data_IF_044294836344
#
_entry.id   IF_044294836344
#
_cell.length_a   1.000
_cell.length_b   1.000
_cell.length_c   1.000
_cell.angle_alpha   90.00
_cell.angle_beta   90.00
_cell.angle_gamma   90.00
#
_symmetry.space_group_name_H-M   'P 1'
#
loop_
_entity.id
_entity.type
_entity.pdbx_description
1 polymer ?
#
# COMPACT_ATOMS: atom_id res chain seq x y z
N UNK A 1 9.09 39.77 14.03
CA UNK A 1 9.93 39.38 15.50
C UNK A 1 9.11 37.76 15.28
N UNK A 2 10.14 37.03 14.20
CA UNK A 2 9.67 35.73 14.59
C UNK A 2 10.53 34.48 15.65
N UNK A 3 9.84 34.76 16.28
CA UNK A 3 10.40 33.16 17.61
C UNK A 3 9.03 32.89 18.00
N UNK A 4 9.21 31.90 18.64
CA UNK A 4 8.21 30.97 19.53
C UNK A 4 7.68 29.87 18.98
N UNK A 5 8.02 28.81 18.09
CA UNK A 5 7.86 27.55 18.59
C UNK A 5 8.89 26.62 18.36
N UNK A 6 9.67 26.40 19.04
CA UNK A 6 10.80 24.95 19.33
C UNK A 6 10.85 25.38 20.73
N UNK A 7 10.31 23.93 21.11
CA UNK A 7 10.66 23.39 22.47
C UNK A 7 9.43 22.25 22.86
N UNK A 8 10.36 20.61 22.48
CA UNK A 8 10.15 19.41 23.54
C UNK A 8 9.70 18.45 22.44
N UNK A 9 10.94 17.84 22.24
CA UNK A 9 10.87 16.44 21.48
C UNK A 9 12.49 15.63 22.27
N UNK A 10 12.27 15.77 23.92
CA UNK A 10 14.06 14.85 23.84
C UNK A 10 13.30 13.72 24.61
N UNK A 11 14.38 13.01 24.62
CA UNK A 11 14.34 11.54 25.74
C UNK A 11 14.24 10.34 24.81
N UNK A 12 14.84 9.26 23.77
CA UNK A 12 15.34 8.02 24.71
C UNK A 12 15.99 7.45 23.69
N UNK A 13 17.49 7.71 23.64
CA UNK A 13 18.95 7.23 22.65
C UNK A 13 19.71 6.79 23.55
N UNK A 14 19.82 5.20 24.34
CA UNK A 14 21.28 4.64 24.36
C UNK A 14 20.74 3.59 25.14
N UNK A 15 21.40 2.38 24.33
CA UNK A 15 23.09 2.03 24.10
C UNK A 15 23.42 0.54 23.54
N UNK A 16 24.05 0.64 22.25
CA UNK A 16 25.11 -0.50 21.86
C UNK A 16 25.86 -0.34 21.12
N UNK A 17 27.53 -0.31 21.55
CA UNK A 17 28.89 -0.07 20.60
C UNK A 17 29.16 -1.47 20.84
N UNK A 18 29.67 -1.97 19.79
CA UNK A 18 30.95 -2.71 19.45
C UNK A 18 31.32 -3.21 17.63
N UNK A 19 32.52 -2.31 17.80
CA UNK A 19 33.38 -3.35 16.97
C UNK A 19 33.51 -4.27 16.09
N UNK A 20 33.14 -5.06 14.41
CA UNK A 20 34.58 -5.52 14.07
C UNK A 20 35.08 -4.66 12.44
N UNK A 21 35.99 -4.92 12.35
CA UNK A 21 37.06 -4.45 10.76
C UNK A 21 36.64 -5.94 9.35
N UNK A 22 36.50 -5.16 8.39
CA UNK A 22 37.58 -5.69 7.52
C UNK A 22 36.58 -5.65 6.06
N UNK A 23 37.24 -5.02 4.92
CA UNK A 23 36.65 -5.09 3.80
C UNK A 23 37.40 -6.45 2.92
N UNK A 24 36.87 -7.12 2.30
CA UNK A 24 37.34 -7.72 1.05
C UNK A 24 35.92 -7.68 -0.22
N UNK A 25 35.65 -7.49 -1.69
CA UNK A 25 35.51 -7.86 -3.29
C UNK A 25 34.67 -8.85 -2.89
N UNK A 26 33.41 -9.43 -3.64
CA UNK A 26 32.89 -9.71 -5.08
C UNK A 26 33.18 -11.30 -4.30
N UNK A 27 32.10 -12.12 -4.33
CA UNK A 27 31.15 -12.45 -5.50
C UNK A 27 29.77 -13.03 -5.48
N UNK A 28 29.06 -12.47 -6.76
CA UNK A 28 27.82 -12.68 -6.48
C UNK A 28 26.94 -14.18 -6.47
N UNK A 29 26.69 -14.57 -5.78
CA UNK A 29 25.79 -15.83 -5.54
C UNK A 29 25.87 -16.14 -4.08
N UNK A 30 24.72 -15.65 -3.32
CA UNK A 30 23.95 -16.72 -2.24
C UNK A 30 22.64 -16.05 -2.16
N UNK A 31 21.90 -16.70 -2.95
CA UNK A 31 20.59 -16.85 -2.55
C UNK A 31 20.52 -18.17 -1.97
N UNK A 32 19.60 -18.35 -0.87
CA UNK A 32 19.79 -19.31 -0.15
C UNK A 32 20.94 -19.51 0.74
N UNK A 33 20.63 -18.56 2.20
CA UNK A 33 21.03 -19.21 3.62
C UNK A 33 19.98 -18.93 4.17
N UNK A 34 19.09 -19.77 4.59
CA UNK A 34 18.60 -20.15 5.76
C UNK A 34 18.21 -19.18 7.12
N UNK A 35 17.05 -18.53 6.66
CA UNK A 35 16.70 -18.05 7.94
C UNK A 35 15.42 -18.80 8.69
N UNK A 36 15.86 -19.72 9.48
CA UNK A 36 14.92 -20.22 10.37
C UNK A 36 14.35 -19.37 11.56
N UNK A 37 13.53 -18.21 11.03
CA UNK A 37 12.60 -17.86 12.13
C UNK A 37 11.42 -18.47 12.69
N UNK A 38 12.07 -19.38 13.71
CA UNK A 38 11.02 -19.77 14.63
C UNK A 38 10.81 -18.44 15.95
N UNK A 39 10.65 -17.19 15.74
CA UNK A 39 10.18 -16.42 16.38
C UNK A 39 9.02 -16.39 16.96
N UNK A 40 8.35 -16.73 18.37
CA UNK A 40 6.88 -16.03 18.19
C UNK A 40 6.53 -14.75 17.86
N UNK A 41 7.96 -14.05 17.72
CA UNK A 41 7.64 -12.47 17.47
C UNK A 41 6.86 -12.10 16.45
N UNK A 42 6.86 -12.44 15.40
CA UNK A 42 6.79 -12.05 13.87
C UNK A 42 5.25 -12.89 13.38
N UNK A 43 4.33 -12.30 12.61
CA UNK A 43 3.75 -12.49 11.90
C UNK A 43 4.07 -13.85 11.51
N UNK A 44 3.20 -15.15 11.44
CA UNK A 44 3.69 -16.53 10.87
C UNK A 44 2.89 -16.28 9.20
N UNK A 45 4.26 -17.06 8.63
CA UNK A 45 3.87 -17.45 7.19
C UNK A 45 5.06 -16.57 6.77
N UNK A 46 4.90 -15.79 5.39
CA UNK A 46 5.52 -15.09 4.12
C UNK A 46 4.51 -14.17 3.55
N UNK A 47 4.66 -13.04 2.71
CA UNK A 47 3.96 -12.38 1.92
C UNK A 47 3.70 -13.25 0.74
N UNK A 48 2.80 -13.08 -0.10
CA UNK A 48 2.90 -13.62 -1.34
C UNK A 48 3.14 -12.92 -2.54
N UNK A 49 2.92 -13.23 -4.00
CA UNK A 49 2.86 -12.95 -5.07
C UNK A 49 2.01 -12.63 -5.73
N UNK A 50 0.48 -12.23 -4.68
CA UNK A 50 -0.86 -11.79 -5.36
C UNK A 50 -0.84 -11.28 -5.10
N UNK A 51 -2.60 -10.54 -5.30
CA UNK A 51 -3.42 -9.82 -4.48
C UNK A 51 -4.62 -9.97 -4.50
N UNK A 52 -5.86 -9.35 -3.70
CA UNK A 52 -7.38 -9.45 -4.01
C UNK A 52 -7.77 -8.22 -4.27
N UNK A 53 -7.00 -7.52 -5.09
CA UNK A 53 -7.51 -5.72 -5.08
C UNK A 53 -8.71 -5.13 -5.57
N UNK A 54 -9.40 -6.19 -6.22
CA UNK A 54 -10.84 -6.17 -6.79
C UNK A 54 -11.81 -6.37 -5.94
N UNK A 55 -11.53 -7.48 -5.01
CA UNK A 55 -12.26 -7.95 -3.87
C UNK A 55 -12.38 -6.90 -2.74
N UNK A 56 -13.50 -6.11 -2.15
CA UNK A 56 -13.54 -6.19 -1.03
C UNK A 56 -14.50 -7.21 0.00
N UNK A 57 -14.46 -7.26 1.09
CA UNK A 57 -15.02 -8.24 1.69
C UNK A 57 -14.99 -8.38 3.23
N UNK A 58 -15.63 -9.09 3.97
CA UNK A 58 -15.83 -8.99 5.36
C UNK A 58 -14.14 -9.33 6.33
N UNK A 59 -13.71 -8.43 7.30
CA UNK A 59 -12.25 -9.32 7.89
C UNK A 59 -12.38 -10.72 7.99
N UNK A 60 -10.82 -11.31 7.78
CA UNK A 60 -11.24 -12.92 7.86
C UNK A 60 -10.39 -12.70 9.69
N UNK A 61 -11.52 -13.80 10.30
CA UNK A 61 -11.57 -14.33 11.34
C UNK A 61 -9.90 -14.52 12.36
N UNK A 62 -9.19 -15.08 11.61
CA UNK A 62 -7.80 -15.50 11.94
C UNK A 62 -6.98 -14.37 12.41
N UNK A 63 -7.48 -12.96 11.06
CA UNK A 63 -6.74 -11.49 11.64
C UNK A 63 -7.24 -10.77 12.44
N UNK A 64 -8.17 -11.74 12.96
CA UNK A 64 -8.29 -10.71 14.48
C UNK A 64 -7.48 -11.20 15.44
N UNK A 65 -7.12 -12.29 15.37
CA UNK A 65 -5.70 -12.82 16.32
C UNK A 65 -4.61 -12.10 16.47
N UNK A 66 -4.39 -11.89 17.72
CA UNK A 66 -2.91 -11.47 18.28
C UNK A 66 -2.13 -11.77 17.45
N UNK A 67 -2.34 -13.33 17.39
CA UNK A 67 -1.04 -14.48 17.00
C UNK A 67 -0.64 -14.20 15.66
N UNK A 68 -1.62 -13.89 14.94
CA UNK A 68 -1.63 -13.06 13.20
C UNK A 68 -1.04 -11.55 12.93
N UNK A 69 -1.94 -10.89 13.50
CA UNK A 69 -1.87 -9.54 13.45
C UNK A 69 -0.98 -8.95 14.98
N UNK A 70 -0.35 -8.57 15.36
CA UNK A 70 0.37 -7.79 16.04
C UNK A 70 0.09 -6.73 16.30
N UNK A 71 0.41 -6.18 17.48
CA UNK A 71 0.42 -6.79 18.81
C UNK A 71 -0.83 -7.55 19.04
N UNK A 72 -2.31 -6.86 18.97
CA UNK A 72 -3.60 -7.22 19.75
C UNK A 72 -4.85 -7.79 18.87
N UNK A 73 -3.93 -7.90 16.99
CA UNK A 73 -5.38 -8.60 16.82
C UNK A 73 -5.74 -7.32 15.93
N UNK A 74 -6.76 -7.29 14.57
CA UNK A 74 -7.48 -6.51 14.31
C UNK A 74 -8.63 -6.34 14.80
N UNK A 75 -9.63 -5.02 15.61
CA UNK A 75 -10.42 -5.10 16.06
C UNK A 75 -11.47 -4.54 15.46
N UNK A 76 -12.70 -4.86 15.69
CA UNK A 76 -14.00 -4.91 15.14
C UNK A 76 -14.62 -3.96 14.58
N UNK A 77 -13.77 -3.13 14.98
CA UNK A 77 -13.77 -1.57 14.16
C UNK A 77 -13.35 -2.00 12.40
N UNK A 78 -12.89 -2.49 12.09
CA UNK A 78 -12.45 -3.05 10.91
C UNK A 78 -13.74 -4.26 10.27
N UNK A 79 -14.63 -3.53 9.57
CA UNK A 79 -15.62 -3.70 9.13
C UNK A 79 -15.55 -4.67 6.76
N UNK A 80 -14.27 -4.19 6.93
CA UNK A 80 -13.86 -4.28 4.98
C UNK A 80 -12.36 -4.55 4.82
N UNK A 81 -12.31 -5.33 4.37
CA UNK A 81 -11.22 -6.10 3.79
C UNK A 81 -10.35 -6.30 2.26
N UNK A 82 -9.51 -6.06 1.86
CA UNK A 82 -8.56 -6.67 1.13
C UNK A 82 -7.52 -6.44 1.21
N UNK A 83 -6.60 -6.59 0.47
CA UNK A 83 -5.35 -6.68 0.55
C UNK A 83 -3.99 -7.11 -0.82
N UNK A 84 -2.99 -6.57 -0.28
CA UNK A 84 -1.99 -7.15 -1.34
C UNK A 84 -0.86 -7.40 -1.07
N UNK A 85 -0.38 -8.70 -1.52
CA UNK A 85 1.40 -9.63 -1.11
C UNK A 85 0.48 -10.32 0.73
N UNK A 86 -0.83 -10.49 0.60
CA UNK A 86 -0.76 -11.24 2.12
C UNK A 86 -1.33 -9.96 3.63
N UNK A 87 -0.79 -8.79 3.15
CA UNK A 87 -0.65 -7.00 3.70
C UNK A 87 -1.93 -6.90 3.88
N UNK A 88 -2.87 -6.56 4.59
CA UNK A 88 -4.08 -5.75 4.93
C UNK A 88 -4.37 -4.27 4.64
N UNK A 89 -5.14 -4.20 3.98
CA UNK A 89 -5.66 -3.09 3.45
C UNK A 89 -7.58 -3.01 4.03
N UNK A 90 -7.65 -2.26 5.26
CA UNK A 90 -8.48 -2.53 6.64
C UNK A 90 -9.42 -0.80 6.49
N UNK A 91 -10.63 -1.07 6.71
CA UNK A 91 -11.17 0.38 7.04
C UNK A 91 -12.89 0.25 7.26
N UNK A 92 -13.42 0.94 8.00
CA UNK A 92 -14.82 0.75 8.78
C UNK A 92 -15.99 0.14 7.58
N UNK A 93 -16.79 0.13 8.24
CA UNK A 93 -17.54 -0.16 6.80
C UNK A 93 -17.95 1.23 6.12
N UNK A 94 -18.06 1.94 6.68
CA UNK A 94 -18.52 3.41 6.36
C UNK A 94 -17.50 4.48 4.89
N UNK A 95 -16.51 3.89 4.87
CA UNK A 95 -15.34 4.25 3.60
C UNK A 95 -15.53 3.20 2.56
N UNK A 96 -16.01 3.55 1.36
CA UNK A 96 -16.31 3.17 -0.08
C UNK A 96 -15.49 2.40 -0.54
N UNK A 97 -15.89 1.36 -1.00
CA UNK A 97 -14.83 0.21 -1.58
C UNK A 97 -13.98 0.56 -2.95
N UNK A 98 -13.98 1.54 -3.49
CA UNK A 98 -13.37 2.28 -4.39
C UNK A 98 -12.13 2.70 -3.43
N UNK A 99 -12.07 3.34 -2.40
CA UNK A 99 -10.69 3.53 -1.63
C UNK A 99 -10.17 2.69 -1.02
N UNK A 100 -10.98 1.34 -1.16
CA UNK A 100 -9.41 0.09 -0.25
C UNK A 100 -9.28 -0.07 -1.40
N UNK A 101 -9.73 -0.66 -2.83
CA UNK A 101 -9.02 -0.92 -4.09
C UNK A 101 -8.26 0.01 -4.80
N UNK A 102 -8.12 1.00 -4.38
CA UNK A 102 -6.94 2.21 -4.66
C UNK A 102 -5.96 1.82 -3.38
N UNK A 103 -6.44 1.82 -2.25
CA UNK A 103 -4.82 1.73 -1.38
C UNK A 103 -4.18 0.22 -1.63
N UNK A 104 -5.09 -0.61 -1.76
CA UNK A 104 -4.73 -1.75 -2.93
C UNK A 104 -3.85 -2.08 -3.69
N UNK A 105 -4.28 -0.91 -4.84
CA UNK A 105 -3.63 -0.94 -5.89
C UNK A 105 -2.12 0.36 -5.58
N UNK A 106 -2.03 1.29 -4.50
CA UNK A 106 -0.73 1.79 -3.97
C UNK A 106 -0.22 1.12 -3.26
N UNK A 107 -0.16 0.02 -2.45
CA UNK A 107 0.35 -0.88 -1.90
C UNK A 107 0.98 -1.48 -2.49
N UNK A 108 0.26 -2.58 -3.10
CA UNK A 108 0.95 -3.08 -4.41
C UNK A 108 1.60 -2.80 -5.60
N UNK A 109 1.64 -1.39 -5.98
CA UNK A 109 2.59 -0.91 -6.83
C UNK A 109 4.06 -0.70 -5.72
N UNK A 110 3.72 0.12 -4.41
CA UNK A 110 5.14 -0.01 -3.77
C UNK A 110 5.64 -1.01 -3.03
N UNK A 111 5.30 -2.09 -3.01
CA UNK A 111 5.90 -3.23 -2.48
C UNK A 111 6.62 -4.55 -3.92
N UNK A 112 6.03 -3.86 -5.31
CA UNK A 112 6.31 -4.82 -6.35
C UNK A 112 7.77 -4.72 -6.53
N UNK A 113 8.43 -4.06 -6.39
CA UNK A 113 9.94 -3.68 -6.92
C UNK A 113 11.03 -4.68 -5.96
N UNK A 114 10.54 -4.94 -4.38
CA UNK A 114 11.33 -5.70 -3.94
C UNK A 114 10.95 -6.95 -3.02
N UNK A 115 11.14 -7.94 -2.77
CA UNK A 115 10.66 -8.94 -2.16
C UNK A 115 11.03 -9.28 -0.60
N UNK A 116 12.20 -8.63 -0.63
CA UNK A 116 12.70 -8.84 0.99
C UNK A 116 11.69 -7.66 1.27
N UNK A 117 11.73 -6.41 1.17
CA UNK A 117 11.09 -5.24 1.97
C UNK A 117 9.74 -5.77 2.03
N UNK A 118 8.99 -6.36 0.97
CA UNK A 118 7.62 -6.36 1.20
C UNK A 118 7.24 -8.00 2.18
N UNK A 119 8.44 -9.00 2.03
CA UNK A 119 8.34 -9.92 3.39
C UNK A 119 8.59 -9.22 5.14
N UNK A 120 9.70 -8.34 4.54
CA UNK A 120 9.39 -7.51 6.12
C UNK A 120 8.46 -7.12 6.34
N UNK A 121 7.72 -6.47 5.63
CA UNK A 121 6.58 -5.58 5.75
C UNK A 121 5.19 -6.46 6.26
N UNK A 122 4.97 -7.52 5.33
CA UNK A 122 4.19 -9.12 5.84
C UNK A 122 4.47 -9.70 7.41
N UNK A 123 5.99 -9.63 8.07
CA UNK A 123 5.95 -10.26 8.71
C UNK A 123 6.05 -9.30 10.65
N UNK A 124 6.50 -8.43 9.90
CA UNK A 124 6.18 -7.08 11.03
C UNK A 124 4.63 -6.65 11.56
N UNK A 125 3.69 -7.52 10.71
CA UNK A 125 2.42 -7.67 10.67
C UNK A 125 1.69 -5.83 10.32
N UNK A 126 2.31 -5.59 9.42
CA UNK A 126 2.27 -4.04 8.27
C UNK A 126 0.82 -4.28 8.31
N UNK A 127 0.20 -3.50 8.02
CA UNK A 127 -0.97 -3.02 7.40
C UNK A 127 -1.68 -1.69 7.18
N UNK A 128 -2.67 -1.81 6.42
CA UNK A 128 -2.82 0.03 6.04
C UNK A 128 -4.47 -0.01 6.13
N UNK A 129 -4.71 1.45 7.10
CA UNK A 129 -6.31 1.39 7.34
C UNK A 129 -6.59 2.64 6.80
N UNK A 130 -7.67 2.82 6.23
CA UNK A 130 -8.42 4.33 5.51
C UNK A 130 -9.51 4.79 6.50
N UNK A 131 -9.20 6.34 6.87
CA UNK A 131 -10.12 6.99 7.59
C UNK A 131 -11.45 7.37 6.76
N UNK A 132 -12.54 6.94 6.80
CA UNK A 132 -14.08 7.25 6.19
C UNK A 132 -13.62 9.02 6.28
N UNK A 133 -14.39 10.34 5.23
CA UNK A 133 -14.51 11.25 5.56
C UNK A 133 -14.96 11.91 7.04
N UNK A 134 -15.68 11.47 7.78
CA UNK A 134 -16.62 11.73 8.81
C UNK A 134 -15.93 10.60 9.83
N UNK A 135 -14.81 10.45 9.95
CA UNK A 135 -13.59 9.25 10.93
C UNK A 135 -12.72 10.34 11.28
N UNK A 136 -11.89 10.04 12.27
CA UNK A 136 -10.98 10.63 12.70
C UNK A 136 -9.48 9.65 13.01
N UNK A 137 -8.54 10.66 13.35
CA UNK A 137 -7.16 9.83 13.93
C UNK A 137 -7.30 8.87 14.86
N UNK A 138 -7.90 9.44 15.81
CA UNK A 138 -8.18 8.32 16.66
C UNK A 138 -8.92 7.76 16.98
N UNK A 139 -10.23 7.30 15.98
CA UNK A 139 -11.08 6.67 15.53
C UNK A 139 -10.33 5.06 15.10
N UNK A 140 -9.15 5.33 14.30
CA UNK A 140 -8.57 4.43 13.98
C UNK A 140 -8.13 3.21 15.65
N UNK A 141 -8.57 2.09 15.79
CA UNK A 141 -8.01 1.44 16.86
C UNK A 141 -6.79 1.52 17.40
N UNK A 142 -5.56 1.50 16.85
CA UNK A 142 -4.28 1.87 17.42
C UNK A 142 -3.71 3.39 18.00
N UNK A 143 -4.45 3.61 17.34
CA UNK A 143 -4.11 5.28 17.04
C UNK A 143 -5.28 5.94 18.62
N UNK A 144 -6.11 5.27 19.50
CA UNK A 144 -7.40 5.47 20.52
C UNK A 144 -6.49 6.01 21.15
N UNK A 145 -5.24 5.79 21.28
CA UNK A 145 -4.59 6.82 22.82
C UNK A 145 -3.72 7.96 22.38
N UNK A 146 -4.28 8.46 21.14
CA UNK A 146 -4.08 10.03 20.56
C UNK A 146 -5.14 10.55 21.20
N UNK A 147 -5.05 11.69 21.85
CA UNK A 147 -5.63 13.08 22.05
C UNK A 147 -6.16 13.51 20.78
N UNK A 148 -7.75 14.26 21.04
CA UNK A 148 -8.10 15.50 19.58
C UNK A 148 -7.91 16.07 19.04
N UNK A 149 -6.83 16.68 19.24
CA UNK A 149 -5.80 17.49 18.98
C UNK A 149 -5.40 16.95 17.41
N UNK A 150 -4.93 15.55 17.52
CA UNK A 150 -4.47 14.90 16.17
C UNK A 150 -5.88 14.49 15.28
N UNK A 151 -6.88 14.89 15.56
CA UNK A 151 -7.93 14.66 14.56
C UNK A 151 -8.16 15.91 13.78
N UNK A 152 -7.12 17.15 14.30
CA UNK A 152 -7.01 18.54 13.32
C UNK A 152 -5.55 18.60 12.57
N UNK A 153 -4.85 17.83 13.25
CA UNK A 153 -3.64 17.95 12.89
C UNK A 153 -3.44 17.14 11.61
N UNK A 154 -3.89 15.91 11.44
CA UNK A 154 -3.43 14.87 10.38
C UNK A 154 -4.46 14.32 10.04
N UNK A 155 -4.58 13.84 8.71
CA UNK A 155 -5.48 12.87 8.01
C UNK A 155 -4.67 11.34 7.60
N UNK A 156 -3.13 11.50 8.08
CA UNK A 156 -2.36 10.03 7.69
C UNK A 156 -1.30 10.23 8.75
N UNK A 157 -1.20 8.91 8.71
CA UNK A 157 0.42 8.69 9.68
C UNK A 157 0.96 7.50 9.37
N UNK A 158 2.25 6.98 9.37
CA UNK A 158 3.18 6.25 9.24
C UNK A 158 3.16 5.69 10.36
N UNK A 159 3.35 4.09 9.72
CA UNK A 159 3.42 2.87 10.49
C UNK A 159 4.93 3.14 11.50
N UNK A 160 4.67 2.47 12.23
CA UNK A 160 6.09 2.23 13.10
C UNK A 160 6.40 0.72 13.95
N UNK A 161 7.31 0.66 14.53
CA UNK A 161 7.58 -1.10 14.73
C UNK A 161 6.68 -1.29 16.03
N UNK A 162 6.27 -0.85 16.77
CA UNK A 162 5.31 -0.85 17.84
C UNK A 162 3.65 -0.57 17.20
N UNK A 163 3.28 -0.24 16.34
CA UNK A 163 1.89 0.23 15.66
C UNK A 163 2.40 0.04 14.06
N UNK A 164 2.02 -1.30 13.72
CA UNK A 164 2.45 -1.49 12.24
C UNK A 164 1.00 -1.12 11.81
N UNK A 165 0.64 -0.25 11.50
CA UNK A 165 -0.70 0.64 11.17
C UNK A 165 -0.05 1.93 10.24
N UNK A 166 -0.12 1.90 8.82
CA UNK A 166 0.13 3.05 8.29
C UNK A 166 -1.88 3.41 7.89
N UNK A 167 -1.68 4.95 8.04
CA UNK A 167 -3.16 5.45 7.77
C UNK A 167 -3.29 6.42 6.72
N UNK A 168 -4.30 6.46 6.02
CA UNK A 168 -4.86 7.78 5.08
C UNK A 168 -6.26 8.12 5.29
N UNK A 169 -6.87 8.99 4.81
CA UNK A 169 -8.01 9.67 4.55
C UNK A 169 -8.39 9.48 3.71
N UNK A 170 -10.02 8.98 3.00
CA UNK A 170 -10.89 8.54 1.82
C UNK A 170 -10.86 9.57 1.43
N UNK A 171 -10.44 11.15 1.73
CA UNK A 171 -10.63 12.06 0.53
C UNK A 171 -9.09 12.17 -0.07
N UNK A 172 -8.43 11.78 0.11
CA UNK A 172 -7.10 12.18 0.20
C UNK A 172 -6.96 10.42 -0.86
N UNK A 173 -6.90 9.68 -0.58
CA UNK A 173 -7.08 8.61 -1.66
C UNK A 173 -7.86 8.77 -2.71
N UNK A 174 -8.94 8.89 -2.62
CA UNK A 174 -10.11 9.22 -3.88
C UNK A 174 -9.62 10.41 -4.49
N UNK A 175 -8.79 11.50 -4.37
CA UNK A 175 -8.69 12.79 -4.98
C UNK A 175 -9.90 13.40 -5.23
N UNK A 176 -10.68 13.43 -4.06
CA UNK A 176 -12.13 14.24 -3.87
C UNK A 176 -11.19 15.81 -3.61
N UNK A 177 -12.48 16.29 -4.36
CA UNK A 177 -12.17 18.35 -4.22
C UNK A 177 -11.63 19.05 -2.84
N UNK A 178 -12.45 18.51 -2.00
CA UNK A 178 -12.40 19.07 -0.43
C UNK A 178 -10.85 18.70 -0.20
N UNK A 179 -10.13 17.62 -0.40
CA UNK A 179 -8.58 17.15 0.09
C UNK A 179 -7.90 18.48 0.17
N UNK A 180 -7.49 18.50 1.20
CA UNK A 180 -6.73 19.75 1.62
C UNK A 180 -5.24 19.52 1.05
N UNK A 181 -4.95 18.38 0.72
CA UNK A 181 -3.34 18.24 0.20
C UNK A 181 -3.58 18.19 -1.17
N UNK A 182 -4.54 18.28 -1.77
CA UNK A 182 -4.81 17.72 -3.57
C UNK A 182 -3.68 19.05 -4.06
N UNK A 183 -2.79 18.59 -4.87
CA UNK A 183 -2.77 17.38 -5.50
C UNK A 183 -2.20 16.28 -5.44
N UNK A 184 -1.16 16.43 -4.18
CA UNK A 184 -0.46 15.51 -3.34
C UNK A 184 -0.60 14.15 -2.47
N UNK A 185 -0.27 13.18 -2.96
CA UNK A 185 -0.20 11.94 -2.82
C UNK A 185 0.38 11.19 -1.00
N UNK A 186 -0.46 11.89 -0.20
CA UNK A 186 0.01 11.49 1.01
C UNK A 186 -0.48 10.18 1.40
N UNK A 187 -0.99 9.22 0.75
CA UNK A 187 -1.01 7.74 1.00
C UNK A 187 0.51 7.22 0.56
N UNK A 188 1.22 7.91 -0.73
CA UNK A 188 2.43 7.56 -0.71
C UNK A 188 3.49 8.00 0.09
N UNK A 189 3.19 8.83 0.35
CA UNK A 189 3.91 9.54 1.67
C UNK A 189 3.84 8.73 3.16
N UNK A 190 2.83 8.11 3.72
CA UNK A 190 2.36 7.45 4.58
C UNK A 190 3.15 6.12 4.52
N UNK A 191 2.48 5.75 3.46
CA UNK A 191 3.02 4.28 2.81
C UNK A 191 5.01 4.13 2.58
N UNK A 192 5.42 4.96 2.96
CA UNK A 192 6.72 5.27 2.58
C UNK A 192 7.39 5.36 4.18
N UNK A 193 6.67 6.33 4.76
CA UNK A 193 7.37 5.60 6.49
C UNK A 193 7.06 4.30 7.07
N UNK A 194 5.79 3.63 6.61
CA UNK A 194 5.79 2.38 6.99
C UNK A 194 6.65 1.39 6.52
N UNK A 195 7.33 1.54 4.60
CA UNK A 195 8.35 0.66 4.16
C UNK A 195 9.27 0.75 4.75
N UNK A 196 9.73 2.27 5.25
CA UNK A 196 10.96 2.60 6.00
C UNK A 196 10.65 2.11 6.94
N UNK A 197 10.14 1.80 8.11
CA UNK A 197 10.14 0.88 9.46
C UNK A 197 10.04 -0.36 9.34
N UNK A 198 9.01 -1.03 8.47
CA UNK A 198 9.07 -2.37 8.75
C UNK A 198 9.65 -3.26 7.63
N UNK A 199 9.74 -2.49 6.71
CA UNK A 199 10.63 -3.20 5.63
C UNK A 199 12.08 -3.04 5.66
N UNK A 200 12.28 -1.73 4.84
CA UNK A 200 13.78 -1.34 4.49
C UNK A 200 14.77 -1.68 5.87
N UNK A 201 14.31 -0.99 7.09
CA UNK A 201 15.26 -0.66 7.65
C UNK A 201 15.61 -1.94 8.54
N UNK A 202 14.69 -3.10 8.40
CA UNK A 202 14.63 -4.54 9.13
C UNK A 202 15.47 -5.59 7.70
N UNK A 203 15.07 -4.88 6.53
CA UNK A 203 15.36 -6.04 6.00
C UNK A 203 16.55 -6.44 4.48
N UNK A 204 16.88 -4.41 4.31
CA UNK A 204 18.05 -4.15 3.71
C UNK A 204 19.34 -3.72 4.64
N UNK A 205 20.25 -4.36 4.82
CA UNK A 205 21.44 -4.25 5.13
C UNK A 205 21.80 -2.98 5.54
N UNK A 206 22.13 -2.32 6.56
CA UNK A 206 22.96 -0.96 6.51
C UNK A 206 22.06 -0.03 6.17
N UNK A 207 20.63 0.18 5.82
CA UNK A 207 20.07 0.77 5.15
C UNK A 207 19.57 2.17 5.71
N UNK A 208 19.40 2.23 6.96
CA UNK A 208 19.17 3.19 7.80
C UNK A 208 20.38 3.94 7.78
N UNK A 209 21.89 3.00 7.58
CA UNK A 209 22.80 4.41 7.77
C UNK A 209 23.53 4.90 6.83
N UNK A 210 22.97 4.36 5.29
CA UNK A 210 22.83 5.30 3.72
C UNK A 210 21.76 6.23 4.22
N UNK A 211 20.55 6.00 4.91
CA UNK A 211 19.74 7.20 4.92
C UNK A 211 20.17 8.33 5.85
N UNK A 212 20.48 8.09 7.00
CA UNK A 212 21.20 8.89 7.92
C UNK A 212 22.17 9.71 6.95
N UNK A 213 23.04 9.23 6.44
CA UNK A 213 24.13 9.49 5.77
C UNK A 213 23.94 10.51 4.72
N UNK A 214 22.78 10.14 3.79
CA UNK A 214 22.48 11.05 2.60
C UNK A 214 21.42 12.39 3.52
N UNK A 215 20.86 12.13 4.32
CA UNK A 215 20.08 13.40 4.94
C UNK A 215 20.91 14.35 5.96
N UNK A 216 22.17 13.88 6.77
CA UNK A 216 23.21 14.48 7.12
C UNK A 216 24.00 15.34 5.59
N UNK A 217 24.25 14.77 4.66
CA UNK A 217 24.64 15.09 3.40
C UNK A 217 24.06 16.47 3.44
N UNK A 218 22.80 16.37 2.89
CA UNK A 218 21.29 16.96 1.91
C UNK A 218 21.95 18.38 3.61
N UNK A 219 21.55 18.81 5.13
CA UNK A 219 21.47 19.13 5.70
C UNK A 219 22.86 20.51 5.82
N UNK A 220 24.20 19.54 5.70
CA UNK A 220 25.27 20.35 5.19
C UNK A 220 25.69 21.15 3.79
N UNK A 221 24.73 20.46 2.89
CA UNK A 221 24.83 21.31 1.49
C UNK A 221 23.85 21.94 1.22
N UNK A 222 22.78 22.49 2.10
CA UNK A 222 21.33 23.06 2.15
C UNK A 222 20.64 22.49 1.49
N UNK A 223 20.86 21.80 0.73
CA UNK A 223 19.37 20.98 -0.04
C UNK A 223 18.71 21.01 0.83
N UNK A 224 17.02 21.25 0.06
CA UNK A 224 15.77 21.31 0.55
C UNK A 224 15.55 22.15 1.54
N UNK A 225 16.68 23.03 2.02
CA UNK A 225 16.28 24.46 2.65
C UNK A 225 15.20 24.95 2.33
N UNK A 226 14.45 25.22 3.80
CA UNK A 226 12.74 25.93 3.97
C UNK A 226 11.88 25.43 3.42
N UNK A 227 11.71 23.37 3.35
CA UNK A 227 11.08 22.70 3.08
C UNK A 227 10.53 21.89 4.04
N UNK A 228 9.29 21.52 3.93
CA UNK A 228 8.94 19.46 4.91
C UNK A 228 10.46 18.41 4.42
N UNK A 229 11.01 18.31 3.62
CA UNK A 229 12.15 17.68 3.65
C UNK A 229 13.01 17.75 4.75
N UNK A 230 13.41 18.24 5.19
CA UNK A 230 14.23 19.10 6.41
C UNK A 230 13.49 19.22 7.57
N UNK A 231 12.45 18.42 7.91
CA UNK A 231 11.98 18.37 9.05
C UNK A 231 12.28 17.43 10.39
N UNK A 232 13.05 16.02 9.60
CA UNK A 232 13.99 15.31 9.87
C UNK A 232 13.95 13.86 8.82
N UNK A 233 14.87 13.39 9.04
CA UNK A 233 15.39 11.62 8.18
C UNK A 233 13.93 11.37 7.82
N UNK A 234 13.22 10.91 8.28
CA UNK A 234 12.20 10.44 7.83
C UNK A 234 11.51 11.10 6.95
N UNK A 235 10.73 12.37 6.95
CA UNK A 235 10.15 13.13 6.48
C UNK A 235 10.88 13.52 4.54
N UNK A 236 12.31 13.60 5.32
CA UNK A 236 13.45 13.67 4.05
C UNK A 236 13.27 12.67 3.17
N UNK A 237 12.89 11.29 3.70
CA UNK A 237 12.67 10.18 2.87
C UNK A 237 11.36 10.14 2.45
N UNK A 238 10.14 10.38 2.82
CA UNK A 238 8.86 10.01 2.42
C UNK A 238 8.61 11.29 1.57
N UNK A 239 9.11 12.79 1.62
CA UNK A 239 9.01 13.70 0.56
C UNK A 239 9.42 12.88 -0.66
N UNK A 240 10.71 12.32 -0.60
CA UNK A 240 11.71 11.87 -1.94
C UNK A 240 10.90 10.97 -2.05
N UNK A 241 10.45 10.29 -1.87
CA UNK A 241 9.57 8.96 -2.52
C UNK A 241 8.15 9.81 -3.37
N UNK A 242 7.68 10.53 -2.62
CA UNK A 242 6.44 11.61 -3.65
C UNK A 242 7.21 12.05 -4.91
N UNK A 243 8.95 12.92 -4.55
CA UNK A 243 8.93 13.32 -5.73
C UNK A 243 9.43 12.24 -6.72
N UNK A 244 10.16 10.92 -6.30
CA UNK A 244 10.73 10.03 -6.94
C UNK A 244 9.43 9.22 -8.04
N UNK A 245 8.17 9.32 -7.25
CA UNK A 245 7.18 8.80 -8.45
C UNK A 245 6.18 9.79 -8.72
N UNK A 246 6.98 11.50 -8.93
CA UNK A 246 5.59 12.43 -9.80
C UNK A 246 4.69 12.69 -8.56
N UNK A 247 4.71 12.71 -7.40
CA UNK A 247 2.98 12.75 -6.89
C UNK A 247 3.31 14.00 -5.48
N UNK A 248 4.56 14.78 -5.56
CA UNK A 248 5.13 16.06 -4.86
C UNK A 248 4.44 17.04 -5.89
N UNK A 249 4.05 18.06 -5.04
CA UNK A 249 3.79 19.73 -5.55
C UNK A 249 5.32 20.42 -6.10
N UNK A 250 5.27 20.71 -7.00
CA UNK A 250 6.47 21.74 -7.42
C UNK A 250 5.44 23.19 -6.46
N UNK A 251 7.06 23.82 -6.46
CA UNK A 251 6.75 24.94 -6.14
C UNK A 251 8.10 25.88 -6.47
N UNK A 252 8.45 27.14 -7.15
CA UNK A 252 9.29 27.70 -7.74
C UNK A 252 10.28 28.21 -6.54
N UNK A 253 10.02 28.82 -5.50
CA UNK A 253 10.18 28.88 -4.38
C UNK A 253 9.86 28.14 -3.22
N UNK A 254 10.53 27.79 -2.43
CA UNK A 254 10.40 27.04 -0.49
C UNK A 254 9.27 27.88 -0.39
N UNK A 255 8.44 27.08 -0.38
CA UNK A 255 7.07 27.43 0.92
C UNK A 255 6.69 27.16 2.40
N UNK A 256 8.08 26.58 3.04
CA UNK A 256 7.77 25.93 4.01
C UNK A 256 7.46 24.56 4.03
N UNK A 257 6.90 23.95 2.95
CA UNK A 257 6.66 22.73 3.03
C UNK A 257 7.00 22.17 1.47
N UNK A 258 7.12 22.29 0.59
CA UNK A 258 7.54 22.42 -1.53
C UNK A 258 8.63 23.16 -1.68
N UNK A 259 9.25 22.97 -2.22
CA UNK A 259 10.18 22.98 -2.93
C UNK A 259 10.10 23.28 -4.62
N UNK A 260 11.49 23.33 -5.42
CA UNK A 260 11.35 23.26 -6.91
C UNK A 260 11.45 21.96 -7.44
N UNK A 261 12.03 20.77 -6.70
CA UNK A 261 11.78 19.36 -6.47
C UNK A 261 10.85 18.70 -6.24
N UNK A 262 10.25 18.38 -7.21
CA UNK A 262 8.74 17.24 -7.75
C UNK A 262 8.48 16.25 -8.32
N UNK A 263 9.63 15.75 -9.22
CA UNK A 263 9.87 14.81 -10.08
C UNK A 263 11.26 13.85 -9.96
N UNK A 264 11.06 12.83 -10.25
CA UNK A 264 12.06 11.41 -10.20
C UNK A 264 13.45 12.17 -10.78
N UNK A 265 13.03 12.48 -12.13
CA UNK A 265 14.43 13.23 -12.82
C UNK A 265 15.01 14.30 -12.40
N UNK A 266 14.22 15.54 -11.52
CA UNK A 266 14.58 16.21 -10.81
C UNK A 266 14.88 15.76 -9.56
N UNK A 267 14.74 15.22 -9.53
CA UNK A 267 15.54 14.70 -7.99
C UNK A 267 16.31 13.64 -8.59
N UNK A 268 16.69 13.00 -8.86
CA UNK A 268 17.92 12.49 -9.27
C UNK A 268 19.24 13.54 -10.06
N UNK A 269 18.98 14.74 -10.80
CA UNK A 269 19.76 15.65 -10.87
C UNK A 269 20.51 16.67 -9.18
N UNK A 270 19.72 16.77 -8.65
CA UNK A 270 19.23 17.44 -7.11
C UNK A 270 19.95 16.80 -6.00
N UNK A 271 19.49 15.64 -5.48
CA UNK A 271 20.32 14.99 -4.89
C UNK A 271 20.23 13.55 -5.16
N UNK A 272 21.59 13.15 -5.31
CA UNK A 272 21.82 11.96 -6.34
C UNK A 272 22.05 10.84 -5.02
N UNK A 273 22.41 11.22 -3.67
CA UNK A 273 21.91 10.45 -2.66
C UNK A 273 20.66 9.43 -2.01
N UNK A 274 20.12 10.96 -2.23
CA UNK A 274 18.65 10.60 -1.45
C UNK A 274 17.97 9.62 -2.32
N UNK A 275 17.95 9.81 -4.28
CA UNK A 275 17.26 9.40 -4.99
C UNK A 275 18.43 7.80 -5.01
N UNK A 276 19.29 6.99 -4.90
CA UNK A 276 20.19 6.47 -4.91
C UNK A 276 19.88 5.57 -3.46
N UNK A 277 19.45 6.04 -2.75
CA UNK A 277 18.62 5.38 -0.89
C UNK A 277 17.12 4.87 -1.71
N UNK A 278 16.52 5.80 -2.12
CA UNK A 278 15.27 5.37 -2.38
C UNK A 278 15.27 4.23 -3.80
N UNK A 279 16.33 3.99 -4.59
CA UNK A 279 16.19 3.22 -5.86
C UNK A 279 16.67 1.87 -4.78
N UNK A 280 17.16 1.50 -3.69
CA UNK A 280 17.50 0.52 -3.25
C UNK A 280 16.18 -0.17 -2.58
N UNK A 281 14.89 0.46 -2.39
CA UNK A 281 13.44 -0.03 -2.64
C UNK A 281 12.95 0.07 -3.60
N UNK A 282 12.67 1.01 -4.49
CA UNK A 282 11.94 0.69 -6.24
C UNK A 282 13.00 0.95 -7.17
N UNK A 283 13.75 -0.21 -7.38
CA UNK A 283 14.78 -0.67 -8.30
C UNK A 283 13.88 -0.61 -10.07
N UNK A 284 13.01 -1.23 -9.89
CA UNK A 284 12.16 -1.53 -11.21
C UNK A 284 12.08 -0.74 -12.24
N UNK A 285 12.17 0.54 -11.87
CA UNK A 285 11.26 1.36 -12.61
C UNK A 285 9.99 1.61 -13.41
N UNK A 286 8.88 0.72 -12.48
CA UNK A 286 7.76 0.64 -12.77
C UNK A 286 7.29 2.30 -12.39
N UNK A 287 6.05 2.67 -13.22
CA UNK A 287 5.73 4.27 -13.40
C UNK A 287 4.18 4.07 -12.38
N UNK A 288 4.00 5.39 -12.00
CA UNK A 288 3.41 5.23 -10.77
C UNK A 288 2.41 5.50 -11.32
N UNK A 289 0.62 5.30 -11.29
CA UNK A 289 -0.74 5.81 -11.76
C UNK A 289 -1.53 6.45 -11.16
N UNK A 290 -0.96 8.19 -11.07
CA UNK A 290 -1.70 8.86 -10.04
C UNK A 290 -3.44 9.31 -9.75
N UNK A 291 -3.64 9.44 -8.30
CA UNK A 291 -4.52 9.18 -8.08
C UNK A 291 -5.68 9.82 -8.90
N UNK A 292 -5.60 11.22 -8.95
CA UNK A 292 -6.72 11.97 -9.76
C UNK A 292 -6.45 12.02 -11.67
N UNK A 293 -5.86 11.03 -12.02
CA UNK A 293 -5.61 11.17 -13.45
C UNK A 293 -5.84 9.25 -13.64
N UNK A 294 -5.85 8.41 -12.58
CA UNK A 294 -6.30 7.03 -13.19
C UNK A 294 -7.84 6.59 -13.04
N UNK A 295 -8.04 5.44 -12.82
CA UNK A 295 -9.32 4.62 -12.77
C UNK A 295 -8.81 3.59 -12.11
N UNK A 296 -9.96 2.70 -11.62
CA UNK A 296 -9.51 1.28 -11.03
C UNK A 296 -9.66 0.05 -11.96
N UNK A 297 -10.15 0.57 -13.66
CA UNK A 297 -9.66 -0.70 -14.77
C UNK A 297 -7.97 -0.15 -14.90
N UNK A 298 -7.57 1.02 -15.20
CA UNK A 298 -6.17 1.46 -15.62
C UNK A 298 -5.65 0.24 -14.48
N UNK A 299 -5.47 0.74 -13.28
CA UNK A 299 -4.84 0.13 -11.91
C UNK A 299 -4.83 -1.29 -11.46
N UNK A 300 -6.06 -2.14 -11.78
CA UNK A 300 -6.01 -3.01 -12.30
C UNK A 300 -5.68 -3.77 -13.48
N UNK A 301 -5.49 -3.56 -14.70
CA UNK A 301 -5.05 -3.80 -15.60
C UNK A 301 -3.47 -3.40 -15.36
N UNK A 302 -2.81 -2.97 -14.66
CA UNK A 302 -1.39 -2.41 -14.90
C UNK A 302 0.02 -3.60 -14.53
N UNK A 303 0.46 -4.05 -15.44
CA UNK A 303 1.75 -4.59 -15.11
C UNK A 303 2.65 -4.28 -14.68
N UNK A 304 3.13 -5.08 -13.56
CA UNK A 304 4.23 -4.60 -12.67
C UNK A 304 5.23 -5.35 -12.76
N UNK A 305 7.02 -4.71 -12.72
CA UNK A 305 8.34 -5.47 -12.84
C UNK A 305 8.07 -5.85 -11.42
N UNK A 306 7.71 -7.01 -11.46
CA UNK A 306 8.05 -7.46 -10.05
C UNK A 306 9.29 -8.17 -9.73
N UNK A 307 10.05 -7.87 -9.06
CA UNK A 307 11.15 -7.95 -8.17
C UNK A 307 12.48 -7.65 -9.22
N UNK A 308 12.28 -6.75 -10.24
CA UNK A 308 12.70 -5.89 -11.35
C UNK A 308 13.18 -7.43 -12.45
N UNK A 309 12.19 -8.47 -12.48
CA UNK A 309 12.53 -9.20 -13.74
C UNK A 309 11.80 -8.82 -15.24
N UNK A 310 12.79 -9.06 -16.06
CA UNK A 310 12.47 -8.66 -16.94
C UNK A 310 11.13 -8.52 -17.97
N UNK A 311 10.53 -9.97 -17.70
CA UNK A 311 8.94 -10.54 -17.52
C UNK A 311 8.55 -10.37 -16.61
N UNK A 312 7.93 -8.82 -15.87
CA UNK A 312 7.33 -8.97 -14.88
C UNK A 312 6.38 -9.85 -14.75
N UNK A 313 6.26 -10.35 -13.40
CA UNK A 313 5.07 -11.71 -13.56
C UNK A 313 3.80 -11.09 -13.35
N UNK A 314 3.61 -11.70 -14.56
CA UNK A 314 1.54 -11.62 -14.52
C UNK A 314 1.30 -12.09 -13.37
N UNK A 315 0.47 -10.82 -12.92
CA UNK A 315 -0.19 -11.34 -12.10
C UNK A 315 -0.95 -12.17 -12.41
N UNK A 316 -1.18 -13.42 -11.61
CA UNK A 316 -1.97 -15.00 -12.17
C UNK A 316 -3.58 -13.99 -12.94
N UNK A 317 -4.26 -13.11 -12.21
CA UNK A 317 -5.28 -11.97 -12.83
C UNK A 317 -4.58 -11.35 -14.28
N UNK A 318 -4.25 -12.29 -15.08
CA UNK A 318 -4.01 -11.73 -16.64
C UNK A 318 -5.54 -12.26 -17.31
N UNK A 319 -6.25 -10.53 -17.78
CA UNK A 319 -7.00 -10.57 -19.13
C UNK A 319 -8.25 -9.84 -18.69
N UNK A 320 -7.97 -8.76 -18.11
CA UNK A 320 -9.48 -7.60 -17.61
C UNK A 320 -10.94 -8.56 -17.23
N UNK A 321 -10.75 -9.98 -17.26
CA UNK A 321 -11.63 -10.89 -17.10
C UNK A 321 -11.61 -11.50 -15.84
N UNK A 322 -11.61 -11.13 -14.33
CA UNK A 322 -11.87 -11.86 -13.92
C UNK A 322 -12.93 -13.37 -13.92
N UNK A 323 -11.79 -14.73 -13.90
CA UNK A 323 -12.65 -15.83 -14.15
C UNK A 323 -12.85 -15.82 -12.58
N UNK A 324 -14.00 -15.79 -11.86
CA UNK A 324 -14.47 -16.44 -10.64
C UNK A 324 -13.94 -17.67 -10.50
N UNK A 325 -13.27 -18.31 -10.45
CA UNK A 325 -13.38 -19.89 -10.50
C UNK A 325 -12.23 -20.32 -9.44
N UNK A 326 -12.41 -21.42 -9.06
CA UNK A 326 -11.39 -22.05 -8.06
C UNK A 326 -10.26 -22.68 -8.93
N UNK A 327 -9.01 -22.64 -8.28
CA UNK A 327 -7.83 -22.89 -8.95
C UNK A 327 -7.19 -24.04 -8.51
N UNK A 328 -7.98 -24.80 -7.32
CA UNK A 328 -7.40 -26.45 -7.11
C UNK A 328 -8.33 -26.91 -6.94
N UNK A 329 -8.38 -28.51 -7.67
CA UNK A 329 -9.70 -29.37 -7.44
C UNK A 329 -9.88 -29.71 -6.11
N UNK A 330 -9.24 -29.06 -4.79
CA UNK A 330 -9.32 -29.32 -3.52
C UNK A 330 -10.15 -28.50 -2.79
N UNK A 331 -10.83 -27.85 -3.61
CA UNK A 331 -11.82 -26.31 -3.55
C UNK A 331 -13.31 -26.89 -2.64
N UNK A 332 -13.60 -27.74 -3.14
CA UNK A 332 -14.70 -28.18 -2.34
C UNK A 332 -14.80 -29.12 -0.99
N UNK A 333 -13.45 -29.91 -0.89
CA UNK A 333 -13.13 -30.39 0.35
C UNK A 333 -12.61 -29.28 1.13
N UNK A 334 -11.92 -28.03 1.28
CA UNK A 334 -11.28 -27.15 1.59
C UNK A 334 -12.60 -26.33 2.19
N UNK A 335 -13.73 -26.08 1.33
CA UNK A 335 -15.17 -25.17 1.60
C UNK A 335 -15.49 -25.91 3.37
N UNK A 336 -15.74 -27.21 2.76
CA UNK A 336 -16.17 -28.21 4.08
C UNK A 336 -14.81 -28.44 5.44
N UNK A 337 -13.85 -27.73 5.33
CA UNK A 337 -13.11 -27.52 6.52
C UNK A 337 -12.58 -26.38 6.72
N UNK A 338 -13.59 -25.19 7.25
CA UNK A 338 -13.62 -23.95 7.23
C UNK A 338 -11.94 -23.40 6.71
N UNK A 339 -11.54 -23.99 5.80
CA UNK A 339 -10.05 -23.15 5.19
C UNK A 339 -10.69 -21.81 4.99
N UNK A 340 -11.67 -21.80 4.50
CA UNK A 340 -12.05 -20.20 3.84
C UNK A 340 -11.65 -19.12 5.09
N UNK A 341 -11.89 -19.59 6.45
CA UNK A 341 -11.54 -18.62 7.36
C UNK A 341 -10.16 -18.83 7.84
N UNK A 342 -10.14 -20.61 8.29
CA UNK A 342 -8.48 -20.43 9.14
C UNK A 342 -7.28 -20.62 7.71
N UNK A 343 -7.41 -20.34 6.69
CA UNK A 343 -6.13 -19.98 5.67
C UNK A 343 -6.74 -18.83 4.73
N UNK A 344 -7.30 -18.13 4.75
CA UNK A 344 -8.12 -17.26 4.02
C UNK A 344 -6.61 -16.83 2.85
N UNK A 345 -5.67 -16.46 3.32
CA UNK A 345 -4.44 -15.73 2.59
C UNK A 345 -4.60 -16.68 1.19
N UNK A 346 -4.25 -18.25 1.57
CA UNK A 346 -4.07 -19.42 0.31
C UNK A 346 -5.33 -19.40 -0.24
N UNK A 347 -6.51 -19.61 0.48
CA UNK A 347 -8.16 -19.99 -0.23
C UNK A 347 -8.17 -18.79 -0.77
N UNK A 348 -8.11 -17.65 -0.53
CA UNK A 348 -8.29 -16.18 -1.39
C UNK A 348 -7.65 -15.98 -2.91
N UNK A 349 -6.88 -17.12 -3.18
CA UNK A 349 -6.33 -17.44 -4.58
C UNK A 349 -6.32 -18.66 -4.98
N UNK A 350 -6.64 -19.43 -4.12
CA UNK A 350 -6.71 -20.92 -4.91
C UNK A 350 -8.47 -21.47 -4.59
N UNK A 351 -8.73 -20.49 -4.13
CA UNK A 351 -10.43 -20.78 -3.76
C UNK A 351 -11.47 -20.22 -4.10
N UNK A 352 -11.30 -18.92 -4.47
CA UNK A 352 -12.01 -17.68 -5.02
C UNK A 352 -13.49 -18.00 -5.10
N UNK A 353 -14.04 -19.29 -5.30
CA UNK A 353 -15.15 -19.10 -5.72
C UNK A 353 -15.88 -20.56 -4.84
N UNK A 354 -15.22 -20.82 -4.48
CA UNK A 354 -15.82 -21.73 -3.24
C UNK A 354 -15.85 -20.99 -1.74
N UNK A 355 -14.72 -19.73 -1.55
CA UNK A 355 -15.01 -19.21 -0.70
C UNK A 355 -15.58 -18.14 -0.55
N UNK A 356 -16.67 -17.73 -2.05
CA UNK A 356 -17.66 -16.63 -1.88
C UNK A 356 -16.65 -15.40 -2.14
N UNK A 357 -15.19 -15.15 -2.27
CA UNK A 357 -14.60 -14.64 -2.90
C UNK A 357 -15.03 -13.52 -3.86
N UNK A 358 -15.38 -14.07 -4.67
CA UNK A 358 -15.93 -13.96 -6.02
C UNK A 358 -17.57 -14.72 -6.49
N UNK A 359 -18.52 -13.93 -7.23
CA UNK A 359 -19.58 -14.68 -7.22
C UNK A 359 -19.23 -14.79 -8.95
N UNK A 360 -20.01 -15.99 -9.59
CA UNK A 360 -19.56 -15.96 -11.45
C UNK A 360 -20.22 -14.79 -11.67
N UNK A 361 -21.12 -14.05 -11.46
CA UNK A 361 -21.70 -12.96 -11.07
C UNK A 361 -21.16 -11.42 -11.52
N UNK A 362 -19.84 -11.66 -10.94
CA UNK A 362 -18.92 -10.83 -10.97
C UNK A 362 -18.55 -9.91 -12.18
N UNK A 363 -18.51 -11.13 -13.17
CA UNK A 363 -18.76 -10.17 -14.84
C UNK A 363 -20.06 -9.30 -15.19
N UNK A 364 -21.19 -9.62 -14.20
CA UNK A 364 -22.15 -9.48 -14.95
C UNK A 364 -22.59 -7.40 -14.49
N UNK A 365 -22.12 -7.49 -15.36
CA UNK A 365 -22.19 -5.79 -15.50
C UNK A 365 -22.34 -5.24 -16.84
N UNK A 366 -23.11 -4.23 -17.23
CA UNK A 366 -23.39 -3.15 -18.48
C UNK A 366 -22.12 -2.68 -18.89
N UNK A 367 -21.43 -3.02 -20.31
CA UNK A 367 -20.74 -2.07 -20.91
C UNK A 367 -20.63 -1.27 -21.98
N UNK A 368 -22.26 -0.94 -21.45
CA UNK A 368 -23.24 0.09 -21.91
C UNK A 368 -23.47 1.20 -21.14
N UNK A 369 -23.29 2.82 -21.20
CA UNK A 369 -24.30 3.82 -20.18
C UNK A 369 -25.92 3.29 -20.61
N UNK A 370 -26.50 3.31 -21.14
CA UNK A 370 -27.45 3.24 -22.17
C UNK A 370 -28.27 1.51 -22.02
N UNK A 371 -27.30 1.36 -21.53
CA UNK A 371 -28.14 -0.61 -21.14
C UNK A 371 -29.42 -0.45 -20.45
N UNK A 372 -29.51 0.23 -19.38
CA UNK A 372 -30.90 0.17 -18.80
C UNK A 372 -31.80 0.71 -19.45
N UNK A 373 -31.81 1.69 -20.36
CA UNK A 373 -32.86 2.24 -21.45
C UNK A 373 -32.94 1.35 -22.26
N UNK A 374 -32.20 0.54 -23.04
CA UNK A 374 -32.49 -0.41 -23.86
C UNK A 374 -33.34 -1.38 -23.48
N UNK A 375 -32.94 -1.83 -22.26
CA UNK A 375 -33.62 -2.84 -21.75
C UNK A 375 -35.47 -2.58 -21.69
N UNK A 376 -35.40 -1.87 -20.61
CA UNK A 376 -36.85 -0.94 -20.53
C UNK A 376 -37.66 -0.62 -22.23
N UNK A 377 -36.63 -0.70 -23.31
CA UNK A 377 -37.76 0.21 -24.32
C UNK A 377 -37.97 -1.54 -25.31
N UNK A 378 -37.23 -2.29 -24.60
CA UNK A 378 -37.70 -3.90 -25.54
C UNK A 378 -36.36 -4.58 -26.19
N UNK A 379 -35.31 -4.18 -25.56
CA UNK A 379 -33.99 -4.23 -26.81
C UNK A 379 -33.45 -5.60 -26.87
N UNK A 380 -33.99 -6.03 -25.70
CA UNK A 380 -32.79 -7.50 -25.10
C UNK A 380 -33.64 -8.95 -25.86
N UNK A 381 -34.82 -8.12 -26.65
CA UNK A 381 -35.61 -9.78 -27.46
C UNK A 381 -35.49 -8.89 -28.52
N UNK A 382 -35.50 -7.70 -28.97
CA UNK A 382 -35.57 -7.13 -30.47
C UNK A 382 -33.90 -7.61 -31.48
N UNK A 383 -33.17 -6.99 -30.20
CA UNK A 383 -31.39 -7.02 -30.79
C UNK A 383 -30.40 -7.98 -29.65
N UNK A 384 -30.79 -9.20 -29.29
CA UNK A 384 -30.19 -10.18 -28.42
C UNK A 384 -28.87 -10.36 -28.59
N UNK A 385 -28.01 -10.44 -29.73
CA UNK A 385 -26.94 -10.73 -29.64
C UNK A 385 -25.86 -8.92 -29.39
N UNK A 386 -26.30 -7.99 -29.39
CA UNK A 386 -25.79 -7.09 -28.64
C UNK A 386 -25.88 -6.91 -27.35
N UNK A 387 -27.77 -7.04 -26.83
CA UNK A 387 -27.77 -6.59 -25.63
C UNK A 387 -27.21 -7.49 -24.82
N UNK A 388 -27.44 -9.13 -24.73
CA UNK A 388 -26.77 -10.16 -24.13
C UNK A 388 -25.52 -10.43 -24.16
N UNK A 389 -24.49 -9.53 -25.13
CA UNK A 389 -23.12 -9.23 -24.70
C UNK A 389 -22.64 -8.39 -24.00
N UNK A 390 -23.31 -6.90 -23.90
CA UNK A 390 -22.96 -5.62 -23.74
C UNK A 390 -23.98 -5.02 -22.63
N UNK A 391 -25.08 -5.80 -22.23
CA UNK A 391 -26.25 -5.27 -21.82
C UNK A 391 -26.69 -6.31 -20.94
N UNK A 392 -25.80 -7.38 -20.23
CA UNK A 392 -26.11 -8.59 -19.57
C UNK A 392 -26.44 -8.51 -18.26
N UNK A 393 -26.37 -7.34 -17.53
CA UNK A 393 -27.54 -7.50 -16.32
C UNK A 393 -28.50 -6.64 -16.43
N UNK A 394 -28.78 -5.37 -17.57
CA UNK A 394 -29.75 -4.75 -18.07
C UNK A 394 -31.18 -5.95 -18.03
N UNK A 395 -30.41 -7.06 -19.18
CA UNK A 395 -30.85 -7.76 -19.87
C UNK A 395 -31.33 -9.09 -18.76
N UNK A 396 -30.80 -9.26 -17.68
CA UNK A 396 -30.69 -10.46 -16.70
C UNK A 396 -30.48 -11.57 -17.14
N UNK A 397 -29.85 -11.60 -18.41
CA UNK A 397 -28.77 -13.27 -18.45
C UNK A 397 -27.72 -13.67 -17.94
N UNK A 398 -27.00 -12.57 -16.73
CA UNK A 398 -26.67 -12.78 -15.59
C UNK A 398 -27.29 -11.39 -14.52
#
# INVERSE_FOLDING_TARGET
MVSHMLQLLLLTALSCFATQTSASTANNTVYNTYFSFESTDYRPGSATETNSCQYVREVPLNLRSASVMKPDGLDIFYQKYTEAYGIPILSSKNVPDDALRRACYVLRFMLADNSVVREWVYRMAGRFAIMGIDEFTNDIPEHRHYSDWWNQRTRGLGASYDMPVTTAGEENILCYQKDRNRPEDIMVHELSHGIHFLGAAVGIQGWDGRMRAAYAHANKTGLFKDTYFMENEQEYFAEGVQSYFNVQIYRAKPDGVHGPIATRDALKDYDPDLYNVIKEIFPCDNTYLKRCESNRNQENAQMLRMNCEPQGRKDPIQDGKIRCKDNKPGCAFWLGTNQCTENPIFMDHACMRSCGICTADENCFDEHKNCAFWADTGECDANPTYMLYKCRMSCKVC
#
